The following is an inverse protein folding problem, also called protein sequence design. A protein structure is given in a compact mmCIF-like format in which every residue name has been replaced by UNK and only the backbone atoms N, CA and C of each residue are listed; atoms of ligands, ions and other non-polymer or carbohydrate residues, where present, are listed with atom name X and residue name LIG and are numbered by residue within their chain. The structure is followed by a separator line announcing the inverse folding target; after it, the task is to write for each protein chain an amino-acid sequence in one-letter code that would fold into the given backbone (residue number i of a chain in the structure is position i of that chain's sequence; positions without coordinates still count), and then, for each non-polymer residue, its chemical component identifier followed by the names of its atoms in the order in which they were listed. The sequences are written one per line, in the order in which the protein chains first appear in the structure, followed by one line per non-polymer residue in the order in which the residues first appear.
data_IF_163256512200
#
_entry.id   IF_163256512200
#
_cell.length_a   1.000
_cell.length_b   1.000
_cell.length_c   1.000
_cell.angle_alpha   90.00
_cell.angle_beta   90.00
_cell.angle_gamma   90.00
#
_symmetry.space_group_name_H-M   'P 1'
#
loop_
_entity.id
_entity.type
_entity.pdbx_description
1 polymer ?
#
# COMPACT_ATOMS: atom_id res chain seq x y z
N UNK A 1 -0.29 -10.38 3.98
CA UNK A 1 1.40 -10.18 4.65
C UNK A 1 1.59 -9.19 4.21
N UNK A 2 2.59 -8.92 4.84
CA UNK A 2 3.32 -7.60 4.47
C UNK A 2 4.79 -7.94 3.64
N UNK A 3 4.87 -6.54 2.79
CA UNK A 3 6.27 -6.64 2.14
C UNK A 3 7.41 -7.01 2.98
N UNK A 4 7.56 -6.83 4.06
CA UNK A 4 8.67 -7.51 4.98
C UNK A 4 8.14 -8.49 5.59
N UNK A 5 7.35 -8.75 5.91
CA UNK A 5 6.69 -10.22 6.03
C UNK A 5 7.37 -11.46 4.93
N UNK A 6 6.78 -10.96 3.55
CA UNK A 6 7.06 -11.79 2.21
C UNK A 6 8.62 -11.38 2.46
N UNK A 7 9.77 -10.70 2.18
CA UNK A 7 10.98 -10.55 2.27
C UNK A 7 11.70 -11.46 3.35
N UNK A 8 11.03 -11.55 4.63
CA UNK A 8 12.00 -12.25 5.93
C UNK A 8 11.53 -13.86 5.54
N UNK A 9 10.61 -14.17 4.64
CA UNK A 9 9.83 -15.54 3.50
C UNK A 9 10.36 -15.51 3.31
N UNK A 10 11.05 -15.16 2.28
CA UNK A 10 11.91 -15.35 0.79
C UNK A 10 13.43 -15.28 1.35
N UNK A 11 14.10 -14.42 2.36
CA UNK A 11 15.31 -14.53 2.80
C UNK A 11 15.38 -16.19 3.50
N UNK A 12 14.55 -16.62 4.92
CA UNK A 12 14.46 -17.83 5.21
C UNK A 12 14.24 -18.83 4.20
N UNK A 13 13.25 -19.00 2.89
CA UNK A 13 13.81 -20.02 2.06
C UNK A 13 15.22 -20.09 1.38
N UNK A 14 15.55 -18.91 0.83
CA UNK A 14 16.90 -19.40 0.88
C UNK A 14 17.85 -19.52 1.62
N UNK A 15 17.93 -19.10 3.25
CA UNK A 15 18.55 -20.04 4.24
C UNK A 15 18.84 -21.27 4.05
N UNK A 16 17.67 -21.82 3.99
CA UNK A 16 17.10 -23.46 4.08
C UNK A 16 17.58 -24.01 2.62
N UNK A 17 17.48 -23.47 1.90
CA UNK A 17 18.18 -24.03 0.43
C UNK A 17 19.83 -23.89 0.42
N UNK A 18 20.16 -22.53 1.22
CA UNK A 18 21.46 -22.82 0.84
C UNK A 18 22.56 -23.72 1.96
N UNK A 19 21.46 -23.99 3.17
CA UNK A 19 22.31 -24.78 4.04
C UNK A 19 22.67 -24.32 5.01
N UNK A 20 24.20 -24.77 5.65
CA UNK A 20 24.97 -24.31 6.60
C UNK A 20 25.90 -23.66 5.95
N UNK A 21 26.53 -23.45 4.96
CA UNK A 21 27.91 -23.30 4.60
C UNK A 21 27.80 -21.51 4.24
N UNK A 22 27.64 -21.12 4.74
CA UNK A 22 27.54 -19.34 5.13
C UNK A 22 28.86 -18.56 3.73
N UNK A 23 29.91 -19.62 3.67
CA UNK A 23 30.64 -19.21 2.81
C UNK A 23 30.41 -18.95 0.84
N UNK A 24 29.21 -19.64 1.03
CA UNK A 24 28.57 -19.64 -0.46
C UNK A 24 27.42 -18.82 -0.91
N UNK A 25 26.56 -18.21 0.21
CA UNK A 25 25.52 -17.80 -0.16
C UNK A 25 25.13 -16.78 -0.56
N UNK A 26 26.26 -15.81 -1.22
CA UNK A 26 26.10 -15.02 -2.52
C UNK A 26 26.15 -15.95 -3.88
N UNK A 27 26.96 -16.78 -3.48
CA UNK A 27 27.35 -17.54 -5.61
C UNK A 27 26.06 -18.43 -4.99
N UNK A 28 25.58 -19.25 -4.03
CA UNK A 28 24.60 -19.64 -4.28
C UNK A 28 23.16 -18.74 -4.78
N UNK A 29 22.89 -17.92 -4.01
CA UNK A 29 22.01 -16.89 -4.46
C UNK A 29 21.79 -16.49 -5.87
N UNK A 30 23.01 -16.26 -6.72
CA UNK A 30 23.25 -15.97 -8.18
C UNK A 30 23.28 -17.18 -8.94
N UNK A 31 22.94 -18.51 -8.64
CA UNK A 31 23.54 -19.87 -9.45
C UNK A 31 22.35 -20.76 -8.89
N UNK A 32 21.75 -20.68 -8.08
CA UNK A 32 20.35 -21.77 -7.40
C UNK A 32 19.21 -20.74 -7.94
N UNK A 33 18.68 -22.05 -9.38
CA UNK A 33 17.20 -21.59 -9.96
C UNK A 33 16.28 -20.76 -9.43
N UNK A 34 16.21 -21.63 -7.62
CA UNK A 34 15.05 -21.22 -6.78
C UNK A 34 15.43 -20.12 -6.34
N UNK A 35 16.70 -19.47 -5.75
CA UNK A 35 17.22 -18.57 -4.91
C UNK A 35 17.39 -17.12 -5.96
N UNK A 36 17.64 -17.52 -7.60
CA UNK A 36 17.38 -16.29 -8.04
C UNK A 36 16.11 -15.85 -8.63
N UNK A 37 14.88 -16.76 -8.67
CA UNK A 37 13.91 -16.70 -8.33
C UNK A 37 13.05 -15.58 -7.36
N UNK A 38 13.21 -16.24 -6.32
CA UNK A 38 13.63 -15.47 -5.19
C UNK A 38 14.40 -13.79 -5.16
N UNK A 39 15.37 -13.78 -5.01
CA UNK A 39 16.42 -12.34 -5.27
C UNK A 39 15.47 -11.45 -6.17
N UNK A 40 14.75 -12.15 -7.32
CA UNK A 40 13.78 -11.25 -8.04
C UNK A 40 12.90 -11.20 -7.74
N UNK A 41 12.33 -11.71 -6.79
CA UNK A 41 10.94 -10.87 -6.37
C UNK A 41 11.15 -10.09 -5.28
N UNK A 42 12.10 -10.41 -4.38
CA UNK A 42 12.57 -9.38 -3.53
C UNK A 42 13.11 -7.87 -4.03
N UNK A 43 14.14 -8.28 -5.01
CA UNK A 43 14.38 -6.42 -5.90
C UNK A 43 13.16 -6.04 -6.59
N UNK A 44 11.84 -6.53 -6.71
CA UNK A 44 10.56 -6.29 -7.19
C UNK A 44 9.98 -5.60 -6.01
N UNK A 45 9.98 -6.22 -4.83
CA UNK A 45 9.40 -5.96 -3.62
C UNK A 45 10.59 -4.41 -3.11
N UNK A 46 11.56 -4.56 -3.29
CA UNK A 46 12.50 -3.18 -2.93
C UNK A 46 11.87 -2.12 -4.05
N UNK A 47 12.25 -1.81 -4.92
CA UNK A 47 11.59 -1.25 -5.97
C UNK A 47 10.43 -0.24 -5.80
N UNK A 48 9.36 -1.00 -5.15
CA UNK A 48 7.97 -0.71 -4.84
C UNK A 48 8.13 0.74 -4.22
N UNK A 49 8.84 -0.10 -3.05
CA UNK A 49 9.28 0.48 -1.82
C UNK A 49 9.94 1.56 -1.49
N UNK A 50 10.77 2.06 -2.28
CA UNK A 50 11.68 3.02 -2.74
C UNK A 50 10.43 4.01 -3.85
N UNK A 51 10.18 3.39 -4.59
CA UNK A 51 8.91 4.38 -5.54
C UNK A 51 7.94 4.49 -4.16
N UNK A 52 7.54 4.14 -3.49
CA UNK A 52 6.35 4.74 -2.48
C UNK A 52 7.26 5.77 -1.72
N UNK A 53 8.13 5.49 -1.02
CA UNK A 53 9.21 6.57 -0.30
C UNK A 53 9.50 7.75 -0.96
N UNK A 54 9.85 7.67 -1.92
CA UNK A 54 9.81 8.88 -3.23
C UNK A 54 8.65 9.45 -3.58
N UNK A 55 7.49 8.93 -3.34
CA UNK A 55 6.18 9.75 -3.84
C UNK A 55 6.21 10.69 -2.52
N UNK A 56 6.19 9.65 -1.13
CA UNK A 56 5.95 10.28 0.58
C UNK A 56 7.19 11.39 0.59
N UNK A 57 8.07 11.43 0.24
CA UNK A 57 8.89 12.83 0.34
C UNK A 57 8.54 14.14 -0.57
N UNK A 58 7.59 14.42 -1.91
CA UNK A 58 7.35 14.78 -2.75
C UNK A 58 6.47 16.01 -1.76
N UNK A 59 6.89 17.06 -2.72
CA UNK A 59 5.90 18.29 -1.89
C UNK A 59 4.57 17.74 -1.79
N UNK A 60 3.61 18.35 -1.26
CA UNK A 60 2.26 17.97 -1.14
C UNK A 60 1.67 18.08 -2.92
N UNK A 61 1.46 19.38 -3.24
CA UNK A 61 1.08 19.63 -4.95
C UNK A 61 1.81 18.58 -5.33
N UNK A 62 3.20 18.08 -5.60
CA UNK A 62 3.49 16.94 -6.70
C UNK A 62 2.50 15.75 -6.27
N UNK A 63 2.71 15.21 -4.97
CA UNK A 63 2.19 14.54 -4.47
C UNK A 63 0.41 14.02 -4.65
N UNK A 64 -0.65 15.36 -4.45
CA UNK A 64 -1.32 15.28 -5.05
C UNK A 64 -2.02 14.77 -6.43
N UNK A 65 -1.04 15.65 -7.19
CA UNK A 65 -0.87 15.76 -8.07
C UNK A 65 -0.91 13.79 -8.93
N UNK A 66 0.01 13.30 -8.16
CA UNK A 66 0.49 11.72 -8.86
C UNK A 66 -0.70 10.99 -8.58
N UNK A 67 -1.25 11.14 -7.61
CA UNK A 67 -2.27 9.96 -6.47
C UNK A 67 -3.26 10.34 -7.35
N UNK A 68 -4.12 12.02 -7.74
CA UNK A 68 -5.09 11.97 -8.28
C UNK A 68 -5.00 11.74 -9.76
N UNK A 69 -3.69 11.48 -10.77
CA UNK A 69 -3.76 10.55 -11.54
C UNK A 69 -4.05 9.33 -11.75
N UNK A 70 -3.38 8.48 -10.19
CA UNK A 70 -3.30 7.36 -10.01
C UNK A 70 -4.88 6.97 -9.79
N UNK A 71 -5.88 7.72 -8.95
CA UNK A 71 -7.21 7.42 -8.30
C UNK A 71 -8.46 7.47 -9.65
N UNK A 72 -7.80 8.28 -10.78
CA UNK A 72 -8.32 8.32 -11.61
C UNK A 72 -8.35 7.22 -12.91
N UNK A 73 -7.49 7.09 -12.76
CA UNK A 73 -6.69 5.75 -13.64
C UNK A 73 -7.56 4.14 -12.78
N UNK A 74 -7.06 4.59 -11.70
CA UNK A 74 -7.59 2.81 -10.84
C UNK A 74 -9.40 3.15 -10.99
N UNK A 75 -10.25 4.21 -11.30
CA UNK A 75 -11.54 4.37 -11.23
C UNK A 75 -12.40 3.66 -13.05
N UNK A 76 -11.06 3.96 -13.67
CA UNK A 76 -11.32 3.25 -15.33
C UNK A 76 -11.20 1.97 -15.21
N UNK A 77 -10.43 1.14 -14.20
CA UNK A 77 -9.26 -0.15 -14.75
C UNK A 77 -11.04 -1.33 -14.81
N UNK A 78 -10.75 -2.19 -14.82
CA UNK A 78 -11.37 -3.79 -14.69
C UNK A 78 -11.32 -3.94 -13.60
N UNK A 79 -12.21 -4.18 -12.55
CA UNK A 79 -12.16 -4.81 -11.28
C UNK A 79 -11.47 -5.49 -10.79
N UNK A 80 -10.96 -6.76 -11.30
CA UNK A 80 -10.15 -7.31 -10.86
C UNK A 80 -8.49 -7.01 -10.63
N UNK A 81 -8.32 -6.10 -11.74
CA UNK A 81 -6.98 -5.71 -11.82
C UNK A 81 -7.23 -3.76 -10.77
N UNK A 82 -8.11 -3.42 -10.62
CA UNK A 82 -8.58 -2.12 -9.87
C UNK A 82 -7.95 -2.76 -8.47
N UNK A 83 -8.94 -4.01 -8.09
CA UNK A 83 -8.57 -4.54 -6.56
C UNK A 83 -7.08 -4.79 -6.54
N UNK A 84 -6.61 -5.64 -7.40
CA UNK A 84 -4.39 -5.83 -7.15
C UNK A 84 -3.83 -4.35 -7.10
N UNK A 85 -4.15 -3.27 -7.81
CA UNK A 85 -3.61 -2.05 -8.25
C UNK A 85 -3.96 -1.27 -6.81
N UNK A 86 -5.03 -1.40 -5.98
CA UNK A 86 -5.38 -0.95 -4.82
C UNK A 86 -4.46 -1.57 -3.73
N UNK A 87 -4.66 -3.43 -3.18
CA UNK A 87 -3.90 -3.91 -2.99
C UNK A 87 -2.60 -3.51 -2.58
N UNK A 88 -1.89 -3.32 -3.88
CA UNK A 88 -0.28 -3.20 -4.00
C UNK A 88 -0.19 -1.60 -3.28
N UNK A 89 -0.56 -0.75 -3.69
CA UNK A 89 -1.05 0.52 -3.15
C UNK A 89 -1.02 1.16 -1.76
N UNK A 90 -1.52 0.07 -0.82
CA UNK A 90 -1.87 -0.07 0.71
C UNK A 90 -0.97 -1.04 1.07
N UNK A 91 -0.66 -1.87 0.34
CA UNK A 91 1.07 -2.62 1.02
C UNK A 91 1.94 -2.31 1.49
N UNK A 92 2.16 -1.13 -0.22
CA UNK A 92 3.59 -0.74 0.29
C UNK A 92 3.35 1.18 0.87
N UNK A 93 2.08 0.86 1.26
CA UNK A 93 1.73 2.67 2.48
C UNK A 93 2.14 1.72 3.90
N UNK A 94 1.97 0.46 3.68
CA UNK A 94 1.70 -0.43 5.24
C UNK A 94 3.71 0.37 5.93
N UNK A 95 4.62 -0.05 4.94
CA UNK A 95 6.13 -0.07 4.87
C UNK A 95 6.74 1.78 4.79
N UNK A 96 5.63 2.30 4.96
CA UNK A 96 6.32 3.45 5.44
C UNK A 96 6.91 3.93 6.33
N UNK A 97 7.03 4.84 6.94
CA UNK A 97 7.49 5.94 8.45
C UNK A 97 6.18 5.91 8.69
N UNK A 98 5.46 6.21 10.02
CA UNK A 98 4.14 6.86 10.16
C UNK A 98 3.93 7.60 9.55
N UNK A 99 4.91 8.82 9.85
CA UNK A 99 5.12 10.03 8.92
C UNK A 99 4.33 10.30 7.51
N UNK A 100 4.80 10.05 6.88
CA UNK A 100 5.27 9.58 5.51
C UNK A 100 3.66 8.72 5.13
N UNK A 101 3.52 7.54 5.95
CA UNK A 101 2.19 6.90 5.74
C UNK A 101 0.75 8.35 5.72
N UNK A 102 0.95 8.87 7.02
CA UNK A 102 0.14 9.54 7.36
C UNK A 102 0.11 11.02 6.05
N UNK A 103 0.89 11.54 5.87
CA UNK A 103 1.22 12.39 4.62
C UNK A 103 0.74 11.91 3.34
N UNK A 104 0.21 10.72 2.83
CA UNK A 104 0.11 9.92 1.66
C UNK A 104 -1.43 9.60 1.91
N UNK A 105 -1.67 9.02 3.22
CA UNK A 105 -3.02 8.83 3.16
C UNK A 105 -4.18 10.38 3.34
N UNK A 106 -3.28 11.34 4.17
CA UNK A 106 -3.78 12.82 3.81
C UNK A 106 -4.45 13.14 2.37
N UNK A 107 -3.26 12.91 1.60
CA UNK A 107 -3.48 13.91 0.26
C UNK A 107 -4.44 12.64 -0.51
N UNK A 108 -4.49 11.09 0.09
CA UNK A 108 -5.23 10.27 -1.03
C UNK A 108 -6.69 10.73 -0.79
N UNK A 109 -7.10 10.91 0.92
CA UNK A 109 -8.12 10.86 1.29
C UNK A 109 -8.96 12.52 0.96
N UNK A 110 -7.87 13.05 1.03
CA UNK A 110 -8.10 14.69 0.20
C UNK A 110 -8.96 14.90 -1.11
N UNK A 111 -7.94 13.85 -1.70
CA UNK A 111 -8.42 13.46 -3.27
C UNK A 111 -9.91 12.20 -3.58
N UNK A 112 -10.20 11.82 -2.57
CA UNK A 112 -11.33 10.80 -2.73
C UNK A 112 -12.21 11.64 -2.09
N UNK A 113 -12.47 12.61 -1.70
CA UNK A 113 -13.44 13.68 -0.72
C UNK A 113 -13.75 14.36 -2.45
N UNK A 114 -12.72 14.49 -2.99
CA UNK A 114 -12.90 15.65 -3.92
C UNK A 114 -13.74 15.29 -5.61
N UNK A 115 -13.52 13.85 -5.66
CA UNK A 115 -13.68 13.03 -6.69
C UNK A 115 -15.34 12.87 -6.73
N UNK A 116 -15.86 12.74 -8.30
CA UNK A 116 -17.13 12.74 -8.80
C UNK A 116 -17.80 11.33 -7.52
N UNK A 117 -19.28 11.77 -7.64
CA UNK A 117 -19.67 10.71 -6.53
C UNK A 117 -19.61 8.95 -7.28
N UNK A 118 -19.33 9.41 -8.63
CA UNK A 118 -19.45 7.23 -8.96
C UNK A 118 -18.11 6.92 -8.65
N UNK A 119 -17.22 7.99 -9.16
CA UNK A 119 -15.84 7.52 -9.20
C UNK A 119 -15.51 7.15 -7.66
N UNK A 120 -15.74 7.82 -6.92
CA UNK A 120 -15.68 7.61 -5.70
C UNK A 120 -16.08 6.56 -4.90
N UNK A 121 -17.46 6.22 -5.14
CA UNK A 121 -18.13 5.19 -4.78
C UNK A 121 -17.70 3.72 -5.66
N UNK A 122 -16.71 3.45 -6.44
CA UNK A 122 -15.96 2.27 -7.66
C UNK A 122 -14.75 1.99 -6.65
N UNK A 123 -13.95 3.27 -6.22
CA UNK A 123 -12.95 3.04 -5.63
C UNK A 123 -12.97 2.96 -4.16
N UNK A 124 -14.15 3.52 -3.67
CA UNK A 124 -14.74 2.68 -2.16
C UNK A 124 -15.15 1.36 -2.18
N UNK A 125 -15.45 1.10 -3.11
CA UNK A 125 -15.70 -0.37 -3.14
C UNK A 125 -14.92 -1.63 -3.31
N UNK A 126 -14.09 -1.01 -4.08
CA UNK A 126 -12.73 -1.51 -4.30
C UNK A 126 -11.82 -1.63 -3.39
N UNK A 127 -11.72 -0.60 -2.27
CA UNK A 127 -11.10 -0.50 -1.17
C UNK A 127 -11.81 -1.55 -0.18
N UNK A 128 -13.08 -1.23 -0.17
CA UNK A 128 -13.96 -2.26 1.21
C UNK A 128 -13.36 -3.85 0.68
N UNK A 129 -13.48 -4.35 -0.61
CA UNK A 129 -13.17 -5.67 -1.12
C UNK A 129 -11.54 -5.85 -0.71
N UNK A 130 -10.83 -5.00 -1.04
CA UNK A 130 -9.31 -5.13 -0.72
C UNK A 130 -9.03 -5.25 1.25
N UNK A 131 -9.80 -4.59 1.50
CA UNK A 131 -9.84 -4.70 3.07
C UNK A 131 -10.71 -5.73 3.64
N UNK A 132 -11.23 -6.56 2.95
CA UNK A 132 -12.03 -7.81 3.48
C UNK A 132 -11.25 -8.88 3.94
N UNK A 133 -10.26 -8.78 2.89
CA UNK A 133 -9.60 -10.08 3.67
C UNK A 133 -8.31 -9.51 4.53
N UNK A 134 -8.05 -8.90 4.91
CA UNK A 134 -7.13 -7.90 5.83
C UNK A 134 -7.74 -8.59 7.49
N UNK A 135 -6.23 -8.70 8.09
CA UNK A 135 -6.56 -8.77 9.69
C UNK A 135 -7.36 -7.52 10.11
N UNK A 136 -8.45 -7.90 11.88
CA UNK A 136 -8.50 -6.60 12.09
C UNK A 136 -7.58 -5.77 12.88
N UNK A 137 -6.73 -5.98 13.01
CA UNK A 137 -5.19 -5.29 13.32
C UNK A 137 -4.68 -4.21 12.46
N UNK A 138 -4.82 -4.69 10.86
CA UNK A 138 -4.70 -4.25 10.25
C UNK A 138 -5.77 -2.79 9.78
N UNK A 139 -7.48 -3.56 9.49
CA UNK A 139 -8.35 -3.04 9.04
C UNK A 139 -8.51 -1.46 10.15
N UNK A 140 -7.53 -2.30 11.38
CA UNK A 140 -7.74 -0.86 12.74
C UNK A 140 -6.53 0.14 12.72
N UNK A 141 -5.18 -0.47 12.07
CA UNK A 141 -4.47 0.20 12.25
C UNK A 141 -4.55 1.78 10.54
N UNK A 142 -5.12 1.47 9.48
CA UNK A 142 -5.51 2.24 8.56
C UNK A 142 -7.01 3.28 8.66
N UNK A 143 -7.56 2.67 9.61
CA UNK A 143 -8.60 3.67 10.49
C UNK A 143 -8.31 4.84 11.37
N UNK A 144 -7.14 4.09 12.00
CA UNK A 144 -6.43 4.81 13.09
C UNK A 144 -5.80 6.22 12.17
N UNK A 145 -4.84 5.38 11.13
CA UNK A 145 -4.05 6.68 10.30
C UNK A 145 -5.06 7.02 9.32
N UNK A 146 -6.19 7.25 8.73
CA UNK A 146 -6.90 8.27 8.47
C UNK A 146 -7.85 9.16 9.35
N UNK A 147 -8.03 8.70 10.37
CA UNK A 147 -8.42 9.38 11.20
C UNK A 147 -7.28 10.69 11.84
N UNK A 148 -6.23 9.83 12.13
CA UNK A 148 -5.41 10.99 12.37
C UNK A 148 -5.01 11.96 11.11
N UNK A 149 -4.63 11.47 10.15
CA UNK A 149 -4.20 12.61 8.75
C UNK A 149 -5.48 13.20 8.42
N UNK A 150 -6.56 13.29 8.79
CA UNK A 150 -8.05 13.57 8.86
C UNK A 150 -8.48 14.98 9.65
N UNK A 151 -7.59 14.83 11.07
CA UNK A 151 -8.00 15.29 12.31
C UNK A 151 -8.11 16.63 12.29
N UNK A 152 -7.35 17.26 11.23
CA UNK A 152 -7.41 18.82 11.09
C UNK A 152 -8.57 19.23 10.16
N UNK A 153 -8.95 18.41 9.45
CA UNK A 153 -10.00 18.77 8.42
C UNK A 153 -11.30 19.92 9.32
N UNK A 154 -11.94 20.98 8.48
CA UNK A 154 -13.22 21.39 8.74
C UNK A 154 -14.40 20.47 9.02
N UNK A 155 -14.98 20.76 10.37
CA UNK A 155 -16.07 19.23 10.78
C UNK A 155 -16.83 18.94 9.89
N UNK A 156 -17.53 19.27 8.75
CA UNK A 156 -18.17 18.41 7.88
C UNK A 156 -17.20 17.55 7.52
N UNK A 157 -16.13 18.21 6.50
CA UNK A 157 -15.75 17.46 5.77
C UNK A 157 -14.90 16.33 6.63
N UNK A 158 -14.70 16.19 7.78
CA UNK A 158 -14.05 14.99 8.78
C UNK A 158 -15.43 14.12 8.79
N UNK A 159 -16.61 14.64 9.43
CA UNK A 159 -17.80 14.02 9.30
C UNK A 159 -18.06 12.98 7.99
N UNK A 160 -17.37 14.08 7.30
CA UNK A 160 -17.84 12.91 5.79
C UNK A 160 -16.96 11.54 5.54
N UNK A 161 -15.57 11.82 5.86
CA UNK A 161 -14.84 10.50 5.75
C UNK A 161 -14.85 9.84 6.83
N UNK A 162 -15.55 10.01 8.03
CA UNK A 162 -15.65 9.48 8.96
C UNK A 162 -17.15 8.64 8.65
N UNK A 163 -18.25 8.78 7.74
CA UNK A 163 -19.02 8.15 7.15
C UNK A 163 -18.62 6.95 5.65
N UNK A 164 -18.08 7.75 5.27
CA UNK A 164 -16.97 7.06 4.09
C UNK A 164 -16.31 5.48 4.62
N UNK A 165 -15.26 5.55 5.61
CA UNK A 165 -15.02 4.75 6.41
C UNK A 165 -16.06 3.73 7.55
N UNK A 166 -16.77 4.47 8.08
CA UNK A 166 -17.86 3.15 8.91
C UNK A 166 -18.42 2.54 7.79
N UNK A 167 -18.78 2.87 6.77
CA UNK A 167 -19.75 2.00 5.64
C UNK A 167 -18.79 0.66 5.06
N UNK A 168 -17.14 1.00 5.16
CA UNK A 168 -16.03 0.30 4.60
C UNK A 168 -15.88 -1.07 5.74
N UNK A 169 -15.86 -0.23 6.85
CA UNK A 169 -15.84 -1.36 8.39
C UNK A 169 -17.03 -2.20 8.89
N UNK A 170 -18.34 -2.26 8.44
CA UNK A 170 -19.53 -2.53 8.29
C UNK A 170 -19.18 -3.64 7.42
#
# INVERSE_FOLDING_TARGET
MSAKEELEKLALACEECAGKDDASLDEHLATCPVCVDHNKKAEEIHQMLEVMQMMASKPEEERHKILAARMEQFSTMPDDKRKDAISDMLDSLEELSEEDRLKVIKTRTDILTKLPKDKRNILMGTLKEAMSGWTQDRKMMEKRAVMAATQDYFIMKRMMVRMMFKKMMA
#
